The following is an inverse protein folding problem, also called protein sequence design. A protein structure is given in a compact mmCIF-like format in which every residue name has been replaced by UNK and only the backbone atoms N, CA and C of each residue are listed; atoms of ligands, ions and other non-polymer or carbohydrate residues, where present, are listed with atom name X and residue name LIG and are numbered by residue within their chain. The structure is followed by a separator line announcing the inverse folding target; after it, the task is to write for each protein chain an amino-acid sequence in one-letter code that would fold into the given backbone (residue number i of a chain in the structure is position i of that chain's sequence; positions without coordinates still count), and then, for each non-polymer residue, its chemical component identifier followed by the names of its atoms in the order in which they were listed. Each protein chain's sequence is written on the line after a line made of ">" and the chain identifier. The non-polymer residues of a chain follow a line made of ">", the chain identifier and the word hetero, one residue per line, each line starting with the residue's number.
data_IF_561039352036
#
_entry.id   IF_561039352036
#
_cell.length_a   1.000
_cell.length_b   1.000
_cell.length_c   1.000
_cell.angle_alpha   90.00
_cell.angle_beta   90.00
_cell.angle_gamma   90.00
#
_symmetry.space_group_name_H-M   'P 1'
#
loop_
_entity.id
_entity.type
_entity.pdbx_description
1 polymer ?
2 water ?
#
# COMPACT_ATOMS: atom_id res chain seq x y z
N UNK A 3 -10.35 -21.80 0.13
CA UNK A 3 -10.64 -21.33 -1.24
C UNK A 3 -11.35 -19.98 -1.27
N UNK A 4 -12.35 -19.77 -0.43
CA UNK A 4 -12.98 -18.45 -0.27
C UNK A 4 -12.49 -17.74 0.98
N UNK A 5 -11.16 -17.68 1.12
CA UNK A 5 -10.54 -17.10 2.28
C UNK A 5 -9.18 -16.55 1.84
N UNK A 6 -8.63 -15.67 2.64
CA UNK A 6 -7.39 -14.98 2.32
C UNK A 6 -6.36 -15.23 3.43
N UNK A 7 -5.14 -15.59 3.04
CA UNK A 7 -4.05 -15.74 3.98
C UNK A 7 -3.14 -14.51 3.94
N UNK A 8 -2.71 -14.10 5.13
CA UNK A 8 -1.76 -13.01 5.23
C UNK A 8 -0.39 -13.53 4.84
N UNK A 9 0.25 -12.91 3.86
CA UNK A 9 1.62 -13.29 3.51
C UNK A 9 2.65 -12.33 4.08
N UNK A 10 2.21 -11.21 4.64
CA UNK A 10 3.09 -10.17 5.12
C UNK A 10 2.30 -9.29 6.07
N UNK A 11 2.96 -8.88 7.16
CA UNK A 11 2.38 -7.98 8.14
C UNK A 11 3.43 -6.96 8.54
N UNK A 12 3.06 -5.68 8.50
CA UNK A 12 3.96 -4.59 8.81
C UNK A 12 3.21 -3.53 9.60
N UNK A 13 3.93 -2.82 10.45
CA UNK A 13 3.40 -1.69 11.19
C UNK A 13 3.82 -0.40 10.49
N UNK A 14 2.85 0.47 10.22
CA UNK A 14 3.19 1.66 9.46
C UNK A 14 2.17 2.76 9.67
N UNK A 15 2.63 4.00 9.47
CA UNK A 15 1.74 5.16 9.42
C UNK A 15 1.30 5.33 7.97
N UNK A 16 0.00 5.12 7.73
CA UNK A 16 -0.55 5.16 6.39
C UNK A 16 -0.95 6.59 6.05
N UNK A 17 -0.41 7.11 4.96
CA UNK A 17 -0.62 8.46 4.47
C UNK A 17 -1.31 8.38 3.12
N UNK A 18 -2.06 9.43 2.77
CA UNK A 18 -2.55 9.60 1.42
C UNK A 18 -2.12 10.99 0.96
N UNK A 19 -1.84 11.12 -0.34
CA UNK A 19 -1.36 12.37 -0.89
C UNK A 19 -2.53 13.24 -1.35
N UNK A 20 -2.42 14.54 -1.15
CA UNK A 20 -3.45 15.49 -1.59
C UNK A 20 -2.93 16.20 -2.84
N UNK A 21 -3.47 15.79 -4.00
CA UNK A 21 -2.96 16.29 -5.28
C UNK A 21 -3.09 17.80 -5.39
N UNK A 22 -4.20 18.36 -4.92
CA UNK A 22 -4.48 19.78 -5.15
C UNK A 22 -3.69 20.69 -4.22
N UNK A 23 -3.40 20.26 -2.99
CA UNK A 23 -2.60 21.04 -2.06
C UNK A 23 -1.23 20.44 -1.80
N UNK A 24 -0.85 19.42 -2.54
CA UNK A 24 0.52 18.90 -2.56
C UNK A 24 1.07 18.70 -1.14
N UNK A 25 0.45 17.77 -0.43
CA UNK A 25 0.95 17.34 0.86
C UNK A 25 0.39 15.96 1.19
N UNK A 26 1.05 15.28 2.11
CA UNK A 26 0.60 14.02 2.66
C UNK A 26 -0.28 14.24 3.89
N UNK A 27 -1.38 13.50 3.97
CA UNK A 27 -2.31 13.59 5.10
C UNK A 27 -2.48 12.19 5.69
N UNK A 28 -2.74 12.03 6.99
CA UNK A 28 -2.91 10.68 7.53
C UNK A 28 -4.18 10.02 7.00
N UNK A 29 -4.03 8.80 6.49
CA UNK A 29 -5.19 8.11 5.94
C UNK A 29 -6.23 7.87 7.04
N UNK A 30 -7.49 8.06 6.68
CA UNK A 30 -8.59 7.97 7.64
C UNK A 30 -8.82 9.21 8.44
N UNK A 31 -7.96 10.21 8.30
CA UNK A 31 -8.11 11.50 8.93
C UNK A 31 -7.48 11.65 10.28
N UNK A 32 -6.86 10.60 10.83
CA UNK A 32 -6.29 10.62 12.17
C UNK A 32 -4.87 10.08 12.16
N UNK A 33 -3.97 10.78 12.84
CA UNK A 33 -2.62 10.28 13.06
C UNK A 33 -2.65 8.92 13.75
N UNK A 34 -1.52 8.22 13.68
CA UNK A 34 -1.41 6.95 14.38
C UNK A 34 -0.95 5.79 13.50
N UNK A 35 -0.46 4.71 14.11
CA UNK A 35 0.03 3.57 13.37
C UNK A 35 -1.09 2.59 13.04
N UNK A 36 -0.92 1.95 11.89
CA UNK A 36 -1.78 0.90 11.39
C UNK A 36 -1.02 -0.41 11.31
N UNK A 37 -1.74 -1.52 11.37
CA UNK A 37 -1.20 -2.82 11.02
C UNK A 37 -1.61 -3.10 9.59
N UNK A 38 -0.63 -3.32 8.70
CA UNK A 38 -0.87 -3.47 7.27
C UNK A 38 -0.51 -4.87 6.83
N UNK A 39 -1.48 -5.56 6.22
CA UNK A 39 -1.30 -6.90 5.70
C UNK A 39 -1.29 -6.90 4.19
N UNK A 40 -0.53 -7.82 3.58
CA UNK A 40 -0.77 -8.21 2.18
C UNK A 40 -1.48 -9.55 2.23
N UNK A 41 -2.69 -9.62 1.72
CA UNK A 41 -3.52 -10.82 1.74
C UNK A 41 -3.53 -11.48 0.38
N UNK A 42 -3.36 -12.79 0.38
CA UNK A 42 -3.49 -13.60 -0.80
C UNK A 42 -4.79 -14.37 -0.75
N UNK A 43 -5.59 -14.28 -1.81
CA UNK A 43 -6.85 -14.98 -1.87
C UNK A 43 -6.58 -16.37 -2.37
N UNK A 44 -6.80 -17.37 -1.51
CA UNK A 44 -6.35 -18.72 -1.86
C UNK A 44 -6.97 -19.21 -3.16
N UNK A 45 -8.26 -18.98 -3.34
CA UNK A 45 -8.98 -19.50 -4.49
C UNK A 45 -8.78 -18.75 -5.78
N UNK A 46 -8.69 -17.42 -5.71
CA UNK A 46 -8.63 -16.59 -6.90
C UNK A 46 -7.24 -16.13 -7.27
N UNK A 47 -6.22 -16.46 -6.47
CA UNK A 47 -4.84 -16.03 -6.70
C UNK A 47 -4.77 -14.54 -7.00
N UNK A 48 -5.46 -13.75 -6.16
CA UNK A 48 -5.38 -12.31 -6.19
C UNK A 48 -4.80 -11.82 -4.88
N UNK A 49 -4.33 -10.60 -4.88
CA UNK A 49 -3.77 -10.00 -3.68
C UNK A 49 -4.41 -8.66 -3.39
N UNK A 50 -4.38 -8.30 -2.12
CA UNK A 50 -5.01 -7.13 -1.56
C UNK A 50 -4.18 -6.64 -0.40
N UNK A 51 -4.05 -5.31 -0.27
CA UNK A 51 -3.46 -4.70 0.92
C UNK A 51 -4.56 -4.19 1.84
N UNK A 52 -4.48 -4.52 3.12
CA UNK A 52 -5.46 -4.09 4.11
C UNK A 52 -4.74 -3.54 5.31
N UNK A 53 -5.04 -2.28 5.64
CA UNK A 53 -4.43 -1.60 6.76
C UNK A 53 -5.49 -1.06 7.71
N UNK A 54 -5.32 -1.36 8.99
CA UNK A 54 -6.26 -0.96 10.03
C UNK A 54 -5.52 -0.23 11.13
N UNK A 55 -6.10 0.88 11.60
CA UNK A 55 -5.54 1.59 12.74
C UNK A 55 -5.50 0.70 13.97
N UNK A 56 -4.36 0.70 14.67
CA UNK A 56 -4.19 -0.13 15.86
C UNK A 56 -5.18 0.28 16.95
N UNK A 57 -5.39 1.58 17.11
CA UNK A 57 -6.23 2.11 18.17
C UNK A 57 -7.67 1.60 18.08
N UNK A 58 -8.34 1.80 16.92
CA UNK A 58 -9.78 1.65 16.82
C UNK A 58 -10.21 0.79 15.64
N UNK A 59 -9.29 0.14 14.97
CA UNK A 59 -9.54 -0.81 13.88
C UNK A 59 -10.12 -0.17 12.64
N UNK A 60 -10.03 1.15 12.54
CA UNK A 60 -10.53 1.83 11.34
C UNK A 60 -9.76 1.34 10.12
N UNK A 61 -10.49 0.97 9.08
CA UNK A 61 -9.84 0.53 7.84
C UNK A 61 -9.44 1.77 7.04
N UNK A 62 -8.14 1.93 6.83
CA UNK A 62 -7.58 3.09 6.12
C UNK A 62 -6.96 2.74 4.77
N UNK A 63 -6.73 1.46 4.47
CA UNK A 63 -6.39 1.06 3.11
C UNK A 63 -7.03 -0.31 2.89
N UNK A 64 -7.68 -0.46 1.76
CA UNK A 64 -8.27 -1.72 1.31
C UNK A 64 -8.15 -1.66 -0.21
N UNK A 65 -7.04 -2.18 -0.74
CA UNK A 65 -6.55 -1.90 -2.08
C UNK A 65 -6.21 -3.20 -2.79
N UNK A 66 -6.91 -3.50 -3.89
CA UNK A 66 -6.48 -4.60 -4.76
C UNK A 66 -5.10 -4.29 -5.35
N UNK A 67 -4.27 -5.31 -5.49
CA UNK A 67 -2.95 -5.15 -6.08
C UNK A 67 -3.01 -5.69 -7.51
N UNK A 68 -2.88 -4.86 -8.50
CA UNK A 68 -2.98 -5.33 -9.88
C UNK A 68 -1.62 -5.65 -10.44
N UNK A 69 -1.60 -6.53 -11.44
CA UNK A 69 -0.41 -6.71 -12.25
C UNK A 69 0.07 -5.34 -12.69
N UNK A 70 1.39 -5.12 -12.56
CA UNK A 70 1.94 -3.89 -13.11
C UNK A 70 1.95 -2.69 -12.19
N UNK A 71 1.50 -2.85 -10.97
CA UNK A 71 1.50 -1.76 -10.02
C UNK A 71 2.87 -1.13 -9.96
N UNK A 72 2.92 0.20 -9.89
CA UNK A 72 4.18 0.91 -9.66
C UNK A 72 4.32 1.10 -8.15
N UNK A 73 5.27 0.41 -7.57
CA UNK A 73 5.53 0.46 -6.13
C UNK A 73 6.87 1.16 -5.95
N UNK A 74 6.83 2.37 -5.40
CA UNK A 74 8.00 3.25 -5.38
C UNK A 74 8.59 3.29 -3.98
N UNK A 75 9.83 2.83 -3.86
CA UNK A 75 10.56 2.89 -2.58
C UNK A 75 11.25 4.25 -2.58
N UNK A 76 10.50 5.27 -2.15
CA UNK A 76 11.01 6.63 -2.17
C UNK A 76 12.16 6.81 -1.18
N UNK A 77 12.04 6.26 0.01
CA UNK A 77 13.12 6.20 0.98
C UNK A 77 13.14 4.80 1.58
N UNK A 78 14.19 4.54 2.38
CA UNK A 78 14.29 3.27 3.08
C UNK A 78 13.04 2.96 3.90
N UNK A 79 12.29 3.99 4.32
CA UNK A 79 11.13 3.74 5.17
C UNK A 79 9.83 4.37 4.68
N UNK A 80 9.78 4.92 3.47
CA UNK A 80 8.53 5.47 2.95
C UNK A 80 8.32 4.95 1.54
N UNK A 81 7.26 4.16 1.33
CA UNK A 81 6.98 3.55 0.03
C UNK A 81 5.60 3.99 -0.44
N UNK A 82 5.42 4.10 -1.76
CA UNK A 82 4.20 4.67 -2.32
C UNK A 82 3.65 3.81 -3.44
N UNK A 83 2.34 3.87 -3.61
CA UNK A 83 1.65 3.30 -4.76
C UNK A 83 0.28 3.91 -4.77
N UNK A 84 -0.46 3.69 -5.86
CA UNK A 84 -1.81 4.24 -5.92
C UNK A 84 -2.87 3.24 -6.34
N UNK A 85 -4.12 3.60 -6.13
CA UNK A 85 -5.22 2.90 -6.75
C UNK A 85 -6.04 3.90 -7.57
N UNK A 86 -7.24 3.49 -7.97
CA UNK A 86 -8.04 4.38 -8.81
C UNK A 86 -8.37 5.72 -8.14
N UNK A 87 -8.39 5.78 -6.80
CA UNK A 87 -8.89 6.96 -6.12
C UNK A 87 -7.86 7.70 -5.30
N UNK A 88 -6.82 7.02 -4.82
CA UNK A 88 -5.90 7.66 -3.90
C UNK A 88 -4.48 7.22 -4.17
N UNK A 89 -3.53 8.03 -3.68
CA UNK A 89 -2.12 7.71 -3.70
C UNK A 89 -1.69 7.46 -2.27
N UNK A 90 -1.20 6.25 -2.01
CA UNK A 90 -0.82 5.87 -0.66
C UNK A 90 0.67 6.04 -0.44
N UNK A 91 1.00 6.35 0.81
CA UNK A 91 2.38 6.34 1.28
C UNK A 91 2.46 5.63 2.62
N UNK A 92 3.24 4.58 2.73
CA UNK A 92 3.46 3.88 3.99
C UNK A 92 4.78 4.35 4.60
N UNK A 93 4.69 4.99 5.77
CA UNK A 93 5.86 5.41 6.55
C UNK A 93 6.05 4.33 7.61
N UNK A 94 6.98 3.43 7.35
CA UNK A 94 7.17 2.27 8.18
C UNK A 94 7.87 2.65 9.47
N UNK A 95 7.53 1.93 10.54
CA UNK A 95 8.23 2.14 11.79
C UNK A 95 9.71 1.81 11.71
N UNK A 96 10.12 1.03 10.72
CA UNK A 96 11.50 0.56 10.70
C UNK A 96 11.91 0.12 9.30
N UNK A 97 13.21 0.20 9.02
CA UNK A 97 13.71 -0.26 7.73
C UNK A 97 13.46 -1.75 7.55
N UNK A 98 13.38 -2.49 8.66
CA UNK A 98 13.18 -3.93 8.56
C UNK A 98 11.77 -4.24 8.10
N UNK A 99 10.76 -3.61 8.74
CA UNK A 99 9.40 -3.76 8.26
C UNK A 99 9.32 -3.35 6.80
N UNK A 100 9.98 -2.27 6.42
CA UNK A 100 9.88 -1.78 5.04
C UNK A 100 10.49 -2.78 4.07
N UNK A 101 11.63 -3.37 4.43
CA UNK A 101 12.28 -4.33 3.54
C UNK A 101 11.44 -5.59 3.36
N UNK A 102 10.89 -6.10 4.47
CA UNK A 102 9.98 -7.24 4.42
C UNK A 102 8.78 -6.95 3.54
N UNK A 103 8.12 -5.82 3.78
CA UNK A 103 6.88 -5.52 3.05
C UNK A 103 7.16 -5.32 1.56
N UNK A 104 8.21 -4.57 1.24
CA UNK A 104 8.53 -4.34 -0.17
C UNK A 104 8.85 -5.66 -0.87
N UNK A 105 9.61 -6.53 -0.18
CA UNK A 105 9.96 -7.84 -0.74
C UNK A 105 8.71 -8.65 -1.07
N UNK A 106 7.73 -8.64 -0.15
CA UNK A 106 6.51 -9.40 -0.35
C UNK A 106 5.66 -8.80 -1.48
N UNK A 107 5.59 -7.46 -1.55
CA UNK A 107 4.90 -6.82 -2.64
C UNK A 107 5.53 -7.18 -3.99
N UNK A 108 6.88 -7.11 -4.10
CA UNK A 108 7.54 -7.40 -5.37
C UNK A 108 7.28 -8.85 -5.76
N UNK A 109 7.28 -9.75 -4.79
CA UNK A 109 6.97 -11.16 -5.09
C UNK A 109 5.54 -11.32 -5.56
N UNK A 110 4.60 -10.63 -4.93
CA UNK A 110 3.23 -10.67 -5.40
C UNK A 110 3.11 -10.17 -6.81
N UNK A 111 3.83 -9.08 -7.12
CA UNK A 111 3.75 -8.54 -8.48
C UNK A 111 4.34 -9.51 -9.50
N UNK A 112 5.35 -10.29 -9.11
CA UNK A 112 5.88 -11.32 -10.02
C UNK A 112 4.85 -12.40 -10.26
N UNK A 113 4.18 -12.85 -9.20
CA UNK A 113 3.09 -13.81 -9.35
C UNK A 113 2.04 -13.26 -10.30
N UNK A 114 1.66 -12.00 -10.13
CA UNK A 114 0.62 -11.43 -10.96
C UNK A 114 1.04 -11.27 -12.42
N UNK A 115 2.34 -11.17 -12.69
CA UNK A 115 2.82 -10.92 -14.06
C UNK A 115 3.26 -12.19 -14.74
N UNK A 136 7.80 17.89 6.56
CA UNK A 136 8.42 17.87 5.24
C UNK A 136 9.33 16.65 5.09
N UNK A 137 9.16 15.69 6.01
CA UNK A 137 10.02 14.51 6.05
C UNK A 137 9.72 13.52 4.93
N UNK A 138 8.61 13.71 4.21
CA UNK A 138 8.07 12.71 3.28
C UNK A 138 8.01 13.28 1.87
N UNK A 139 8.70 12.68 0.89
CA UNK A 139 8.70 13.23 -0.45
C UNK A 139 7.40 13.00 -1.18
N UNK A 140 7.09 13.81 -2.18
CA UNK A 140 5.87 13.61 -2.98
C UNK A 140 5.96 12.39 -3.86
N UNK A 141 4.83 11.86 -4.32
CA UNK A 141 4.88 10.77 -5.29
C UNK A 141 5.34 11.26 -6.64
N UNK A 142 6.21 10.52 -7.32
CA UNK A 142 6.61 10.88 -8.68
C UNK A 142 5.54 10.56 -9.72
N UNK A 143 5.78 11.04 -10.95
CA UNK A 143 4.79 10.89 -12.02
C UNK A 143 4.46 9.43 -12.30
N UNK A 144 5.46 8.53 -12.22
CA UNK A 144 5.23 7.11 -12.48
C UNK A 144 4.18 6.55 -11.52
N UNK A 145 4.10 7.09 -10.29
CA UNK A 145 3.05 6.69 -9.35
C UNK A 145 1.78 7.44 -9.66
N UNK A 146 1.85 8.77 -9.82
CA UNK A 146 0.62 9.54 -10.00
C UNK A 146 -0.14 9.10 -11.25
N UNK A 147 0.59 8.70 -12.29
CA UNK A 147 -0.01 8.36 -13.59
C UNK A 147 -0.17 6.87 -13.79
N UNK A 148 0.15 6.04 -12.79
CA UNK A 148 -0.02 4.61 -12.89
C UNK A 148 -1.48 4.28 -13.18
N UNK A 149 -1.70 3.49 -14.23
CA UNK A 149 -3.07 3.07 -14.55
C UNK A 149 -3.28 1.57 -14.36
N UNK A 150 -2.44 0.94 -13.54
CA UNK A 150 -2.52 -0.51 -13.37
C UNK A 150 -3.88 -0.92 -12.85
N UNK A 151 -4.50 -0.06 -12.03
CA UNK A 151 -5.82 -0.38 -11.47
C UNK A 151 -6.84 -0.60 -12.57
N UNK A 152 -6.60 -0.08 -13.78
CA UNK A 152 -7.56 -0.22 -14.87
C UNK A 152 -7.64 -1.65 -15.37
N UNK A 153 -6.66 -2.49 -15.07
CA UNK A 153 -6.73 -3.88 -15.50
C UNK A 153 -7.73 -4.69 -14.68
N UNK A 154 -8.31 -4.12 -13.64
CA UNK A 154 -9.27 -4.78 -12.76
C UNK A 154 -10.69 -4.24 -13.01
N UNK A 155 -11.64 -4.73 -12.22
CA UNK A 155 -13.00 -4.19 -12.11
C UNK A 155 -13.62 -3.90 -13.48
N UNK A 156 -13.71 -4.94 -14.30
CA UNK A 156 -14.23 -4.78 -15.65
C UNK A 156 -15.05 -5.99 -16.10
#
# INVERSE_FOLDING_TARGET
>A
SNAMSEQSICQARAAVMVYDDANKKWVPAGGSTGFSRVHIYHHTGNNTFRVVGRKIQDHQVVINCAIPKGLKYNQATQTFHQWRDARQVYGLNFGSKEDANVFASAMMHALEVLGGSGSGAAKSEELSCEMEGNLEHLPPPPMEVLMDKSFASLES
#
